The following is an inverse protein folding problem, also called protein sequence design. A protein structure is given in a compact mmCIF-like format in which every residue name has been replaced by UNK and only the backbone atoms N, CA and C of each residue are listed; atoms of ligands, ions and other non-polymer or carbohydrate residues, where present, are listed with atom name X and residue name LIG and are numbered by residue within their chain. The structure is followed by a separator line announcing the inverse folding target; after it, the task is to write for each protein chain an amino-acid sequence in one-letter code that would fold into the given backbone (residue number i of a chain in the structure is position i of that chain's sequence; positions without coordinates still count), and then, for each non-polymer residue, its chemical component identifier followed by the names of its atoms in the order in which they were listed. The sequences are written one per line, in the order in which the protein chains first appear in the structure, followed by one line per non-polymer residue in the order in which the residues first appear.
data_IF_042681671671
#
_entry.id   IF_042681671671
#
_cell.length_a   1.000
_cell.length_b   1.000
_cell.length_c   1.000
_cell.angle_alpha   90.00
_cell.angle_beta   90.00
_cell.angle_gamma   90.00
#
_symmetry.space_group_name_H-M   'P 1'
#
loop_
_entity.id
_entity.type
_entity.pdbx_description
1 polymer ?
#
# COMPACT_ATOMS: atom_id res chain seq x y z
N UNK A 1 -2.58 -69.08 -9.17
CA UNK A 1 -2.42 -68.21 -8.70
C UNK A 1 -3.44 -67.71 -7.88
N UNK A 2 -3.67 -67.80 -6.40
CA UNK A 2 -4.78 -67.39 -5.65
C UNK A 2 -4.16 -65.96 -4.95
N UNK A 3 -4.96 -65.06 -4.78
CA UNK A 3 -4.78 -63.73 -4.32
C UNK A 3 -5.33 -63.86 -2.61
N UNK A 4 -4.48 -64.19 -1.89
CA UNK A 4 -4.59 -64.34 -0.67
C UNK A 4 -4.94 -63.12 -0.05
N UNK A 5 -6.79 -62.60 -0.16
CA UNK A 5 -7.09 -61.01 0.20
C UNK A 5 -6.74 -60.80 1.68
N UNK A 6 -6.04 -59.67 2.34
CA UNK A 6 -5.40 -59.48 3.61
C UNK A 6 -6.23 -59.37 4.18
N UNK A 7 -7.69 -59.87 4.61
CA UNK A 7 -8.77 -59.55 4.84
C UNK A 7 -8.69 -59.46 6.53
N UNK A 8 -7.95 -59.66 7.63
CA UNK A 8 -7.94 -60.16 8.28
C UNK A 8 -7.37 -58.78 9.51
N UNK A 9 -6.87 -57.92 8.33
CA UNK A 9 -5.76 -56.72 8.51
C UNK A 9 -7.47 -55.64 9.17
N UNK A 10 -8.11 -55.14 7.96
CA UNK A 10 -9.83 -55.01 8.16
C UNK A 10 -10.03 -55.28 8.99
N UNK A 11 -10.72 -56.84 9.39
CA UNK A 11 -11.04 -57.24 10.35
C UNK A 11 -11.24 -56.67 11.81
N UNK A 12 -9.79 -56.90 11.96
CA UNK A 12 -8.84 -56.48 13.32
C UNK A 12 -9.20 -55.10 13.24
N UNK A 13 -9.13 -54.01 12.80
CA UNK A 13 -9.36 -52.86 12.69
C UNK A 13 -10.52 -52.57 13.23
N UNK A 14 -11.37 -52.83 11.84
CA UNK A 14 -13.11 -52.34 12.56
C UNK A 14 -13.50 -53.13 14.14
N UNK A 15 -12.87 -53.92 14.42
CA UNK A 15 -13.33 -54.61 15.42
C UNK A 15 -12.77 -53.91 16.08
N UNK A 16 -11.13 -53.31 16.42
CA UNK A 16 -10.97 -52.30 17.76
C UNK A 16 -11.47 -51.40 17.28
N UNK A 17 -11.87 -50.40 16.17
CA UNK A 17 -13.01 -49.47 16.07
C UNK A 17 -14.23 -49.84 16.65
N UNK A 18 -14.87 -50.53 16.55
CA UNK A 18 -16.36 -50.93 17.27
C UNK A 18 -16.53 -51.20 18.73
N UNK A 19 -15.36 -52.02 19.18
CA UNK A 19 -15.03 -52.07 20.39
C UNK A 19 -15.17 -51.02 20.97
N UNK A 20 -14.24 -50.06 20.69
CA UNK A 20 -13.86 -48.43 20.94
C UNK A 20 -14.32 -47.54 20.45
N UNK A 21 -15.34 -47.48 20.44
CA UNK A 21 -16.26 -46.31 19.34
C UNK A 21 -16.14 -44.80 20.16
N UNK A 22 -16.39 -45.21 21.32
CA UNK A 22 -16.60 -43.83 21.71
C UNK A 22 -15.39 -43.10 22.40
N UNK A 23 -14.41 -44.04 22.35
CA UNK A 23 -12.82 -43.54 22.38
C UNK A 23 -12.44 -42.86 21.37
N UNK A 24 -12.53 -43.40 20.06
CA UNK A 24 -12.72 -43.03 18.50
C UNK A 24 -13.37 -41.57 18.10
N UNK A 25 -14.41 -41.74 18.83
CA UNK A 25 -15.12 -40.98 18.18
C UNK A 25 -15.01 -39.65 18.89
N UNK A 26 -14.46 -39.53 20.36
CA UNK A 26 -13.80 -38.52 20.87
C UNK A 26 -12.31 -37.78 20.71
N UNK A 27 -11.32 -39.06 20.25
CA UNK A 27 -10.41 -38.87 19.74
C UNK A 27 -10.36 -37.78 18.58
N UNK A 28 -11.35 -38.14 17.29
CA UNK A 28 -11.83 -37.80 16.32
C UNK A 28 -11.94 -36.20 16.27
N UNK A 29 -12.64 -36.15 17.41
CA UNK A 29 -13.75 -34.82 17.57
C UNK A 29 -12.69 -34.01 18.15
N UNK A 30 -11.40 -34.32 19.02
CA UNK A 30 -10.32 -33.50 19.57
C UNK A 30 -9.40 -33.26 18.39
N UNK A 31 -9.56 -33.78 17.41
CA UNK A 31 -8.13 -33.85 16.76
C UNK A 31 -8.74 -32.46 15.63
N UNK A 32 -10.15 -33.25 15.43
CA UNK A 32 -11.06 -31.85 13.97
C UNK A 32 -10.90 -30.57 14.58
N UNK A 33 -11.21 -30.04 16.53
CA UNK A 33 -11.40 -29.28 16.93
C UNK A 33 -9.82 -28.79 17.22
N UNK A 34 -9.16 -29.22 17.50
CA UNK A 34 -7.41 -29.01 17.50
C UNK A 34 -7.22 -28.15 16.09
N UNK A 35 -7.55 -29.20 14.88
CA UNK A 35 -7.49 -28.38 13.35
C UNK A 35 -7.95 -27.16 13.11
N UNK A 36 -9.07 -27.08 13.55
CA UNK A 36 -10.09 -26.12 13.67
C UNK A 36 -9.43 -25.17 14.44
N UNK A 37 -8.74 -24.83 15.15
CA UNK A 37 -8.31 -23.97 15.88
C UNK A 37 -7.19 -23.55 15.21
N UNK A 38 -6.36 -24.20 14.18
CA UNK A 38 -5.32 -23.91 13.44
C UNK A 38 -5.49 -22.60 12.23
N UNK A 39 -6.96 -22.24 12.47
CA UNK A 39 -7.40 -22.03 11.09
C UNK A 39 -6.63 -20.49 11.10
N UNK A 40 -6.16 -19.74 12.34
CA UNK A 40 -6.22 -18.43 12.88
C UNK A 40 -4.78 -18.05 12.45
N UNK A 41 -3.44 -19.27 11.96
CA UNK A 41 -2.79 -19.10 11.93
C UNK A 41 -2.57 -18.95 10.34
N UNK A 42 -3.52 -18.88 9.38
CA UNK A 42 -3.63 -18.98 8.15
C UNK A 42 -3.69 -17.75 7.43
N UNK A 43 -2.29 -16.88 6.79
CA UNK A 43 -2.24 -16.27 6.44
C UNK A 43 -2.38 -15.62 4.64
N UNK A 44 -2.97 -14.97 4.52
CA UNK A 44 -3.47 -15.02 3.17
C UNK A 44 -2.02 -14.32 2.50
N UNK A 45 -1.80 -14.71 1.24
CA UNK A 45 -1.01 -13.54 0.47
C UNK A 45 -1.66 -13.05 -0.91
N UNK A 46 -1.58 -11.78 -1.08
CA UNK A 46 -2.16 -10.98 -1.82
C UNK A 46 -1.21 -10.36 -3.06
N UNK A 47 0.14 -10.71 -3.01
CA UNK A 47 0.87 -10.30 -3.69
C UNK A 47 1.06 -11.43 -5.37
N UNK A 48 1.66 -10.96 -6.40
CA UNK A 48 1.43 -11.77 -7.05
C UNK A 48 2.71 -12.69 -7.00
N UNK A 49 2.36 -13.72 -7.47
CA UNK A 49 2.91 -15.18 -7.11
C UNK A 49 4.85 -15.15 -8.16
N UNK A 50 5.60 -15.13 -6.82
CA UNK A 50 6.92 -15.00 -7.45
C UNK A 50 6.83 -16.44 -7.77
N UNK A 51 7.41 -16.45 -9.35
CA UNK A 51 7.58 -17.70 -10.19
C UNK A 51 9.04 -17.95 -10.53
N UNK A 52 9.88 -17.66 -9.45
CA UNK A 52 11.37 -18.11 -8.88
C UNK A 52 11.13 -18.60 -7.76
N UNK A 53 12.39 -19.68 -7.67
CA UNK A 53 12.14 -19.70 -6.20
C UNK A 53 13.32 -18.67 -5.43
N UNK A 54 13.15 -19.11 -4.07
CA UNK A 54 13.64 -17.90 -3.15
C UNK A 54 15.08 -18.01 -3.43
N UNK A 55 15.91 -18.59 -3.84
CA UNK A 55 17.44 -18.46 -4.07
C UNK A 55 17.79 -18.41 -5.20
N UNK A 56 17.08 -18.25 -5.83
CA UNK A 56 17.02 -17.29 -7.70
C UNK A 56 18.37 -16.25 -7.65
N UNK A 57 19.09 -16.12 -8.41
CA UNK A 57 19.70 -14.94 -8.49
C UNK A 57 19.19 -13.72 -8.30
N UNK A 58 18.15 -13.42 -9.32
CA UNK A 58 17.36 -12.58 -9.52
C UNK A 58 16.59 -11.95 -8.34
N UNK A 59 15.38 -13.07 -7.80
CA UNK A 59 15.35 -12.78 -6.02
C UNK A 59 16.36 -12.31 -5.23
N UNK A 60 17.02 -12.91 -5.15
CA UNK A 60 18.09 -12.09 -4.26
C UNK A 60 18.30 -10.90 -4.15
N UNK A 61 19.03 -10.36 -5.95
CA UNK A 61 19.12 -9.06 -6.24
C UNK A 61 17.89 -8.07 -6.16
N UNK A 62 16.86 -8.80 -6.49
CA UNK A 62 15.19 -7.84 -5.83
C UNK A 62 15.14 -7.56 -4.58
N UNK A 63 15.46 -8.78 -3.71
CA UNK A 63 14.95 -8.08 -2.27
C UNK A 63 16.27 -7.50 -1.55
N UNK A 64 17.51 -7.42 -2.99
CA UNK A 64 18.37 -6.24 -1.86
C UNK A 64 17.92 -4.55 -2.69
N UNK A 65 17.21 -4.94 -3.72
CA UNK A 65 16.58 -3.75 -3.99
C UNK A 65 15.80 -2.88 -3.23
N UNK A 66 14.67 -3.92 -2.82
CA UNK A 66 14.15 -3.44 -2.28
C UNK A 66 14.12 -3.15 -0.71
N UNK A 67 15.38 -3.88 0.02
CA UNK A 67 15.65 -3.16 1.04
C UNK A 67 16.44 -2.06 1.35
N UNK A 68 17.06 -1.72 -0.25
CA UNK A 68 17.78 -0.21 -0.76
C UNK A 68 16.37 0.75 -0.73
N UNK A 69 15.22 0.53 -1.47
CA UNK A 69 14.41 1.34 -1.93
C UNK A 69 12.78 1.24 -1.35
N UNK A 70 12.92 0.22 -0.99
CA UNK A 70 11.85 -0.13 -0.49
C UNK A 70 10.80 -0.86 -1.66
N UNK A 71 9.45 -1.44 -0.98
CA UNK A 71 8.71 -1.91 -2.12
C UNK A 71 7.54 -0.57 -2.40
N UNK A 72 7.70 -0.83 -4.30
CA UNK A 72 6.28 -0.12 -4.51
C UNK A 72 5.12 -0.01 -3.84
N UNK A 73 4.46 0.76 -3.19
CA UNK A 73 3.11 1.07 -2.77
C UNK A 73 2.49 1.25 -3.52
N UNK A 74 0.86 0.41 -3.49
CA UNK A 74 0.25 1.12 -3.68
C UNK A 74 -0.11 2.72 -4.37
N UNK A 75 0.12 3.15 -5.35
CA UNK A 75 -0.08 4.98 -5.72
C UNK A 75 -1.52 4.77 -5.63
N UNK A 76 -2.34 6.10 -5.74
CA UNK A 76 -3.20 6.75 -6.25
C UNK A 76 -2.75 7.95 -6.75
N UNK A 77 -3.26 8.44 -8.14
CA UNK A 77 -2.57 9.62 -8.84
C UNK A 77 -4.27 10.35 -8.73
N UNK A 78 -4.68 11.15 -8.75
CA UNK A 78 -6.03 12.22 -8.77
C UNK A 78 -5.49 13.08 -9.62
N UNK A 79 -6.08 12.98 -10.83
CA UNK A 79 -5.47 14.41 -11.82
C UNK A 79 -6.81 15.10 -11.82
N UNK A 80 -6.94 16.17 -12.29
CA UNK A 80 -7.87 16.87 -12.68
C UNK A 80 -7.86 18.33 -14.25
N UNK A 81 -8.69 18.35 -15.32
CA UNK A 81 -8.43 19.51 -16.22
C UNK A 81 -9.25 20.41 -15.57
N UNK A 82 -9.36 21.50 -15.01
CA UNK A 82 -9.86 22.54 -14.96
C UNK A 82 -9.39 23.99 -14.56
N UNK A 83 -9.71 25.07 -15.35
CA UNK A 83 -8.90 26.21 -15.38
C UNK A 83 -9.86 27.11 -14.06
N UNK A 84 -10.47 26.64 -13.14
CA UNK A 84 -10.76 27.29 -12.28
C UNK A 84 -10.37 27.18 -11.01
N UNK A 85 -9.86 25.71 -11.69
CA UNK A 85 -8.59 24.87 -10.07
C UNK A 85 -8.33 26.58 -9.22
N UNK A 86 -7.89 27.37 -9.86
CA UNK A 86 -6.78 28.43 -9.01
C UNK A 86 -7.89 29.76 -9.00
N UNK A 87 -9.24 29.54 -7.86
CA UNK A 87 -10.01 30.04 -7.72
C UNK A 87 -9.83 29.66 -5.86
N UNK A 88 -10.40 30.42 -5.00
CA UNK A 88 -10.38 30.40 -3.83
C UNK A 88 -11.46 29.45 -3.44
N UNK A 89 -12.63 29.15 -4.11
CA UNK A 89 -13.25 27.63 -4.05
C UNK A 89 -13.09 26.45 -4.14
N UNK A 90 -11.95 26.61 -5.38
CA UNK A 90 -12.04 25.30 -6.00
C UNK A 90 -10.51 24.74 -5.50
N UNK A 91 -9.53 25.52 -4.50
CA UNK A 91 -8.48 25.35 -4.29
C UNK A 91 -8.42 24.95 -3.11
N UNK A 92 -9.28 25.82 -1.90
CA UNK A 92 -9.83 25.05 -0.86
C UNK A 92 -10.43 24.11 -0.68
N UNK A 93 -11.36 23.72 -1.40
CA UNK A 93 -11.88 21.77 -1.77
C UNK A 93 -11.27 20.83 -1.82
N UNK A 94 -9.97 21.30 -2.55
CA UNK A 94 -8.83 20.52 -3.22
C UNK A 94 -7.91 20.33 -2.11
N UNK A 95 -7.91 21.34 -1.29
CA UNK A 95 -6.98 20.91 -0.40
C UNK A 95 -7.76 20.50 1.33
N UNK A 96 -8.91 21.08 1.12
CA UNK A 96 -9.57 19.78 2.57
C UNK A 96 -9.45 18.57 2.03
N UNK A 97 -9.66 17.88 0.87
CA UNK A 97 -9.78 16.74 0.58
C UNK A 97 -8.66 16.01 0.86
N UNK A 98 -7.68 16.94 0.38
CA UNK A 98 -5.52 16.02 0.28
C UNK A 98 -5.70 15.79 2.13
N UNK A 99 -5.87 17.11 2.98
CA UNK A 99 -5.64 16.97 4.08
C UNK A 99 -6.70 15.87 4.54
N UNK A 100 -7.90 15.71 4.31
CA UNK A 100 -8.53 14.83 4.72
C UNK A 100 -8.00 13.22 4.25
N UNK A 101 -7.38 13.17 3.41
CA UNK A 101 -6.22 12.03 3.20
C UNK A 101 -5.57 11.80 3.80
N UNK A 102 -4.78 12.71 3.97
CA UNK A 102 -3.21 12.71 4.90
C UNK A 102 -3.55 12.15 6.32
N UNK A 103 -5.05 12.50 7.19
CA UNK A 103 -5.72 11.92 8.01
C UNK A 103 -5.37 10.58 8.19
N UNK A 104 -5.72 10.08 7.30
CA UNK A 104 -6.73 8.79 7.47
C UNK A 104 -4.56 8.16 7.59
N UNK A 105 -4.76 6.86 8.60
CA UNK A 105 -4.21 6.26 9.27
C UNK A 105 -3.18 5.19 8.24
N UNK A 106 -4.34 4.73 7.14
CA UNK A 106 -3.71 3.98 5.99
C UNK A 106 -2.41 4.72 4.90
N UNK A 107 -3.16 6.01 4.64
CA UNK A 107 -2.43 6.66 4.12
C UNK A 107 -1.11 7.27 4.59
N UNK A 108 0.16 6.84 4.25
CA UNK A 108 1.69 6.92 4.35
C UNK A 108 2.26 8.19 3.80
N UNK A 109 2.12 8.65 2.82
CA UNK A 109 2.44 9.85 2.40
C UNK A 109 1.14 10.55 0.99
N UNK A 110 0.79 11.90 1.46
CA UNK A 110 0.08 12.69 0.44
C UNK A 110 0.84 13.34 -0.37
N UNK A 111 1.12 14.03 -1.60
CA UNK A 111 2.02 14.36 -2.36
C UNK A 111 0.85 15.42 -3.10
N UNK A 112 0.54 17.12 -2.64
CA UNK A 112 -0.29 17.56 -3.12
C UNK A 112 0.15 18.96 -3.97
N UNK A 113 -0.24 19.62 -4.75
CA UNK A 113 -0.01 21.24 -4.92
C UNK A 113 -0.92 21.36 -3.90
N UNK A 114 -1.91 21.21 -3.10
CA UNK A 114 -2.29 22.18 -1.91
C UNK A 114 -0.63 22.82 -0.80
N UNK A 115 0.09 21.33 -0.47
CA UNK A 115 0.95 21.13 0.43
C UNK A 115 2.72 20.94 -0.06
N UNK A 116 2.68 21.81 -1.51
CA UNK A 116 4.07 21.91 -2.13
C UNK A 116 4.83 22.61 -1.29
N UNK A 117 6.16 22.26 -1.67
CA UNK A 117 7.26 23.25 -0.68
C UNK A 117 8.31 23.53 -1.96
N UNK A 118 8.56 24.40 -1.43
CA UNK A 118 10.03 25.00 -2.75
C UNK A 118 10.84 24.66 -1.73
N UNK A 119 12.50 24.82 -2.68
CA UNK A 119 13.74 24.74 -2.34
C UNK A 119 14.14 26.45 -1.86
N UNK A 120 14.59 26.57 -0.95
CA UNK A 120 15.22 28.19 -1.11
C UNK A 120 16.76 28.07 -0.54
N UNK A 121 17.18 28.66 -1.24
CA UNK A 121 18.54 28.71 -0.58
C UNK A 121 18.92 30.02 0.81
N UNK A 122 19.35 29.37 1.85
CA UNK A 122 19.15 29.44 2.81
C UNK A 122 21.18 30.26 2.81
N UNK A 123 21.85 31.54 2.30
CA UNK A 123 22.97 32.14 2.49
C UNK A 123 23.21 32.45 3.97
N UNK A 124 22.53 32.19 4.81
CA UNK A 124 23.32 32.56 5.77
C UNK A 124 24.30 31.12 6.13
N UNK A 125 23.44 30.34 6.35
CA UNK A 125 23.60 28.71 6.83
C UNK A 125 24.07 28.35 5.89
N UNK A 126 24.30 28.76 3.94
CA UNK A 126 25.27 28.47 3.03
C UNK A 126 24.16 27.03 2.77
N UNK A 127 22.83 26.25 3.01
CA UNK A 127 22.32 25.59 2.88
C UNK A 127 20.88 25.66 2.11
N UNK A 128 20.51 24.42 1.64
CA UNK A 128 19.02 24.78 1.10
C UNK A 128 18.13 24.29 2.02
N UNK A 129 16.69 24.87 2.39
CA UNK A 129 15.69 24.80 3.04
C UNK A 129 14.00 24.46 1.73
N UNK A 130 13.57 23.47 2.36
CA UNK A 130 12.43 23.20 2.24
C UNK A 130 11.07 24.19 3.18
N UNK A 131 10.38 25.44 2.21
CA UNK A 131 9.46 26.12 2.53
C UNK A 131 8.17 25.84 1.88
N UNK A 132 7.23 26.05 2.88
CA UNK A 132 5.85 26.25 1.97
C UNK A 132 5.91 27.04 0.81
N UNK A 133 5.28 26.62 -0.60
CA UNK A 133 4.95 27.18 -1.15
C UNK A 133 4.06 28.56 -1.11
N UNK A 134 3.04 28.13 -0.37
CA UNK A 134 1.75 28.52 -0.32
C UNK A 134 1.90 29.56 1.23
N UNK A 135 1.23 30.55 0.82
CA UNK A 135 1.00 31.43 2.14
C UNK A 135 -0.52 30.73 2.78
N UNK A 136 -1.04 30.18 3.65
CA UNK A 136 -2.48 29.87 3.95
C UNK A 136 -2.95 30.72 4.13
N UNK A 137 -3.02 32.19 4.65
CA UNK A 137 -3.97 33.26 5.06
C UNK A 137 -4.12 33.98 3.63
N UNK A 138 -3.09 33.26 2.57
CA UNK A 138 -3.30 34.43 1.65
C UNK A 138 -4.50 33.83 0.32
N UNK A 139 -4.42 32.46 0.57
CA UNK A 139 -5.49 31.36 -0.26
C UNK A 139 -6.51 31.83 -0.29
N UNK A 140 -7.25 32.75 0.28
CA UNK A 140 -8.47 33.29 -0.01
C UNK A 140 -8.59 34.24 -1.06
N UNK A 141 -7.44 35.35 -1.63
CA UNK A 141 -7.17 36.09 -2.75
C UNK A 141 -7.35 35.65 -3.90
N UNK A 142 -8.19 35.78 -4.87
CA UNK A 142 -8.04 35.26 -6.31
C UNK A 142 -6.93 35.65 -6.89
N UNK A 143 -6.46 37.09 -6.60
CA UNK A 143 -5.20 37.59 -7.66
C UNK A 143 -3.91 36.82 -7.29
N UNK A 144 -3.95 36.57 -5.67
CA UNK A 144 -2.50 35.60 -4.97
C UNK A 144 -2.32 34.24 -6.31
N UNK A 145 -3.50 33.97 -5.95
CA UNK A 145 -3.69 32.68 -6.99
C UNK A 145 -3.35 32.49 -8.05
N UNK A 146 -3.63 33.38 -8.47
CA UNK A 146 -3.53 33.97 -10.00
C UNK A 146 -2.01 33.78 -10.26
N UNK A 147 -1.25 34.45 -9.33
CA UNK A 147 0.20 34.61 -9.11
C UNK A 147 0.95 33.46 -9.18
N UNK A 148 0.46 32.13 -7.85
CA UNK A 148 1.02 31.33 -7.78
C UNK A 148 0.96 30.46 -8.73
N UNK A 149 -0.25 30.36 -9.44
CA UNK A 149 -0.34 29.84 -10.74
C UNK A 149 0.61 30.09 -11.81
N UNK A 150 0.93 31.27 -11.84
CA UNK A 150 1.77 31.30 -12.86
C UNK A 150 3.22 31.29 -12.41
N UNK A 151 3.88 31.63 -11.08
CA UNK A 151 5.16 30.82 -10.14
C UNK A 151 4.98 29.18 -10.74
N UNK A 152 3.86 28.63 -10.14
CA UNK A 152 3.92 26.93 -10.35
C UNK A 152 4.56 26.49 -11.42
N UNK A 153 3.82 27.20 -12.54
CA UNK A 153 4.04 26.33 -14.13
C UNK A 153 5.69 27.31 -14.94
N UNK A 154 5.89 28.55 -14.30
CA UNK A 154 7.22 29.15 -14.92
C UNK A 154 8.08 29.05 -13.98
N UNK A 155 7.97 29.05 -12.55
CA UNK A 155 9.59 29.13 -11.73
C UNK A 155 9.42 27.51 -11.49
N UNK A 156 8.77 26.94 -11.41
CA UNK A 156 9.13 25.48 -10.36
C UNK A 156 9.25 24.43 -11.44
N UNK A 157 9.95 24.29 -12.32
CA UNK A 157 10.10 23.05 -13.78
C UNK A 157 10.22 22.31 -12.98
N UNK A 158 10.90 22.12 -11.91
CA UNK A 158 11.41 20.26 -11.16
C UNK A 158 9.81 19.56 -10.60
N UNK A 159 8.75 20.44 -10.41
CA UNK A 159 7.51 19.55 -10.54
C UNK A 159 6.95 19.40 -11.83
N UNK A 160 7.18 19.92 -12.99
CA UNK A 160 7.04 19.43 -14.02
C UNK A 160 6.90 17.94 -14.68
N UNK A 161 5.78 17.03 -15.22
CA UNK A 161 5.66 15.81 -15.14
C UNK A 161 5.32 14.91 -14.14
N UNK A 162 5.48 15.79 -12.73
CA UNK A 162 5.13 15.40 -11.87
C UNK A 162 3.96 15.53 -10.60
N UNK A 163 3.59 16.60 -10.83
CA UNK A 163 2.23 17.26 -10.32
C UNK A 163 1.63 18.09 -10.86
N UNK A 164 2.04 18.26 -12.50
CA UNK A 164 1.36 19.39 -13.57
C UNK A 164 2.12 18.73 -15.15
N UNK A 165 1.56 19.38 -16.34
CA UNK A 165 2.25 19.56 -17.25
C UNK A 165 1.21 20.50 -17.94
N UNK A 166 2.90 21.46 -19.15
CA UNK A 166 2.26 22.62 -19.59
C UNK A 166 1.89 22.35 -20.89
N UNK A 167 1.36 20.76 -21.25
CA UNK A 167 1.10 21.27 -22.72
C UNK A 167 -0.39 20.69 -22.83
N UNK A 168 -0.69 20.46 -21.44
CA UNK A 168 -2.20 20.38 -21.53
C UNK A 168 -2.81 20.86 -20.64
#
# INVERSE_FOLDING_TARGET
MENTKNNGFWEYLSGLILKNRLVILSLILVITIFLGLQWRNLSMTYQEANLLPKDHVANIEYNQFLGKFGEEGNLIVIGFQDNRFFTPKAFLAWKELMSGLKSCKEIDLVVSISDLKKLEKDTINEKFQLVPFFDNNKVQNPEYLQQIKQDLFNNLPFYEGLLFNKKT
#
